data_IF_662073846871
#
_entry.id   IF_662073846871
#
_cell.length_a   1.000
_cell.length_b   1.000
_cell.length_c   1.000
_cell.angle_alpha   90.00
_cell.angle_beta   90.00
_cell.angle_gamma   90.00
#
_symmetry.space_group_name_H-M   'P 1'
#
loop_
_entity.id
_entity.type
_entity.pdbx_description
1 polymer ?
#
# COMPACT_ATOMS: atom_id res chain seq x y z
N UNK A 1 4.21 -23.70 -20.00
CA UNK A 1 4.95 -22.85 -18.64
C UNK A 1 5.47 -21.32 -19.21
N UNK A 2 4.88 -20.69 -18.90
CA UNK A 2 4.73 -19.09 -18.84
C UNK A 2 6.04 -18.93 -18.23
N UNK A 3 7.13 -18.34 -18.91
CA UNK A 3 8.44 -17.55 -18.34
C UNK A 3 8.05 -16.74 -17.13
N UNK A 4 8.42 -16.97 -16.00
CA UNK A 4 8.38 -15.47 -15.12
C UNK A 4 8.79 -14.74 -15.56
N UNK A 5 8.16 -13.03 -15.49
CA UNK A 5 8.85 -11.94 -16.02
C UNK A 5 10.18 -11.78 -15.07
N UNK A 6 11.02 -11.37 -15.93
CA UNK A 6 12.54 -10.54 -14.67
C UNK A 6 12.17 -9.25 -14.11
N UNK A 7 12.90 -9.12 -13.25
CA UNK A 7 13.41 -7.75 -12.62
C UNK A 7 13.01 -6.46 -13.55
N UNK A 8 13.60 -6.46 -14.51
CA UNK A 8 13.82 -5.59 -15.86
C UNK A 8 12.04 -5.79 -16.24
N UNK A 9 11.59 -6.17 -16.49
CA UNK A 9 10.17 -5.92 -17.35
C UNK A 9 9.40 -5.89 -16.08
N UNK A 10 8.92 -6.38 -14.85
CA UNK A 10 9.07 -5.68 -13.94
C UNK A 10 8.57 -4.05 -13.65
N UNK A 11 9.95 -4.01 -13.92
CA UNK A 11 10.13 -2.56 -13.03
C UNK A 11 9.73 -1.13 -14.83
N UNK A 12 10.16 -2.21 -15.66
CA UNK A 12 9.08 -1.37 -16.68
C UNK A 12 7.19 -1.40 -16.93
N UNK A 13 7.30 -2.37 -16.87
CA UNK A 13 5.46 -2.50 -16.64
C UNK A 13 4.98 -1.35 -15.59
N UNK A 14 5.58 -1.52 -14.13
CA UNK A 14 5.43 -0.59 -12.96
C UNK A 14 5.71 0.85 -13.77
N UNK A 15 7.03 1.77 -14.03
CA UNK A 15 6.97 2.74 -14.80
C UNK A 15 5.71 3.03 -15.95
N UNK A 16 5.55 2.46 -17.04
CA UNK A 16 4.91 2.56 -17.81
C UNK A 16 3.33 2.65 -17.52
N UNK A 17 2.71 1.32 -17.04
CA UNK A 17 2.06 1.55 -16.84
C UNK A 17 1.04 1.23 -15.65
N UNK A 18 1.54 1.69 -14.68
CA UNK A 18 1.56 2.02 -13.17
C UNK A 18 2.05 4.07 -12.77
N UNK A 19 2.87 4.49 -14.36
CA UNK A 19 3.02 5.54 -14.14
C UNK A 19 3.83 5.94 -13.05
N UNK A 20 5.08 4.81 -12.33
CA UNK A 20 6.07 5.30 -11.58
C UNK A 20 7.63 5.99 -12.12
N UNK A 21 7.99 6.59 -11.94
CA UNK A 21 9.59 6.72 -12.03
C UNK A 21 10.02 6.46 -11.05
N UNK A 22 11.41 6.79 -11.40
CA UNK A 22 12.74 6.27 -10.66
C UNK A 22 12.98 7.10 -9.00
N UNK A 23 13.48 7.28 -8.02
CA UNK A 23 13.79 8.12 -6.98
C UNK A 23 14.43 9.29 -7.32
N UNK A 24 14.35 10.57 -7.34
CA UNK A 24 15.17 11.48 -7.82
C UNK A 24 15.63 12.40 -6.19
N UNK A 25 16.00 12.35 -5.50
CA UNK A 25 16.69 13.16 -4.37
C UNK A 25 15.70 14.84 -4.25
N UNK A 26 16.59 15.26 -5.51
CA UNK A 26 16.42 16.59 -5.33
C UNK A 26 14.95 16.88 -5.28
N UNK A 27 13.94 15.82 -6.11
CA UNK A 27 12.28 16.38 -6.55
C UNK A 27 11.71 15.35 -5.30
N UNK A 28 12.05 14.39 -5.00
CA UNK A 28 11.03 13.57 -3.85
C UNK A 28 11.19 13.21 -2.60
N UNK A 29 12.47 13.52 -2.22
CA UNK A 29 13.00 13.91 -0.61
C UNK A 29 12.11 14.32 0.03
N UNK A 30 11.15 14.93 -0.14
CA UNK A 30 9.81 15.59 0.65
C UNK A 30 9.12 14.56 0.76
N UNK A 31 8.99 13.18 0.75
CA UNK A 31 8.30 11.96 0.10
C UNK A 31 8.59 11.25 2.10
N UNK A 32 10.24 11.69 2.17
CA UNK A 32 10.79 10.71 3.36
C UNK A 32 10.69 11.05 4.70
N UNK A 33 9.91 10.75 5.32
CA UNK A 33 9.36 10.96 6.53
C UNK A 33 10.35 9.84 7.84
N UNK A 34 11.73 9.98 7.35
CA UNK A 34 12.45 9.07 8.43
C UNK A 34 12.20 8.94 10.00
N UNK A 35 11.23 9.99 10.22
CA UNK A 35 11.40 9.90 11.82
C UNK A 35 10.09 9.17 11.94
N UNK A 36 8.94 9.94 11.35
CA UNK A 36 8.04 8.76 11.30
C UNK A 36 7.98 7.54 10.72
N UNK A 37 8.76 7.14 10.12
CA UNK A 37 8.97 5.68 9.45
C UNK A 37 9.93 4.76 11.04
N UNK A 38 10.71 5.80 11.19
CA UNK A 38 11.06 4.95 12.65
C UNK A 38 10.48 4.59 13.95
N UNK A 39 9.68 5.73 13.97
CA UNK A 39 8.95 5.55 15.04
C UNK A 39 7.59 4.93 15.24
N UNK A 40 7.02 4.61 13.81
CA UNK A 40 5.92 4.21 13.67
C UNK A 40 6.01 2.72 13.53
N UNK A 41 6.83 2.58 12.44
CA UNK A 41 6.85 1.41 11.38
C UNK A 41 8.26 0.24 11.71
N UNK A 42 9.42 1.32 12.97
CA UNK A 42 10.27 0.42 13.62
C UNK A 42 11.54 0.45 11.96
N UNK A 43 10.99 0.98 10.75
CA UNK A 43 11.66 1.18 9.42
C UNK A 43 12.84 2.46 9.74
N UNK A 44 14.32 1.96 10.28
CA UNK A 44 15.42 2.89 10.59
C UNK A 44 16.12 3.29 8.96
N UNK A 45 16.30 2.44 8.21
CA UNK A 45 16.88 2.39 6.70
C UNK A 45 16.28 2.50 5.68
N UNK A 46 16.48 3.30 4.22
CA UNK A 46 15.53 3.15 3.41
C UNK A 46 16.48 3.53 2.21
N UNK A 47 16.00 2.51 1.18
CA UNK A 47 16.73 2.76 0.03
C UNK A 47 15.45 2.89 -1.08
N UNK A 48 15.32 4.07 -0.99
CA UNK A 48 14.24 4.53 -2.61
C UNK A 48 14.36 4.09 -3.42
N UNK A 49 13.40 3.54 -4.09
CA UNK A 49 13.23 2.86 -5.51
C UNK A 49 12.45 4.01 -6.68
N UNK A 50 11.12 3.91 -6.21
CA UNK A 50 10.31 4.21 -7.56
C UNK A 50 9.01 5.09 -6.68
N UNK A 51 8.60 6.30 -7.41
CA UNK A 51 7.81 7.51 -6.96
C UNK A 51 7.42 7.45 -8.10
N UNK A 52 5.30 7.14 -7.48
CA UNK A 52 4.57 7.56 -8.75
C UNK A 52 4.55 9.01 -9.47
N UNK A 53 3.97 9.16 -10.66
CA UNK A 53 4.28 10.58 -11.40
C UNK A 53 3.24 11.58 -10.69
N UNK A 54 2.61 11.13 -9.79
CA UNK A 54 1.69 12.32 -8.95
C UNK A 54 2.57 13.04 -7.61
N UNK A 55 3.60 12.04 -7.58
CA UNK A 55 4.88 12.10 -5.82
C UNK A 55 3.91 11.76 -4.82
N UNK A 56 2.59 10.90 -5.04
CA UNK A 56 1.81 10.77 -3.88
C UNK A 56 2.15 9.22 -3.34
N UNK A 57 3.20 8.71 -3.69
CA UNK A 57 3.60 6.86 -2.91
C UNK A 57 5.28 7.20 -3.53
N UNK A 58 5.87 6.09 -2.37
CA UNK A 58 7.24 6.32 -2.58
C UNK A 58 7.38 4.73 -2.22
N UNK A 59 7.59 3.72 -3.37
CA UNK A 59 8.43 2.32 -3.01
C UNK A 59 9.77 2.49 -2.64
N UNK A 60 9.99 2.11 -1.65
CA UNK A 60 11.67 1.72 -0.89
C UNK A 60 11.92 0.26 -0.16
N UNK A 61 13.00 -0.49 -0.20
CA UNK A 61 13.91 -1.21 0.42
C UNK A 61 13.69 -1.25 1.72
N UNK A 62 13.49 -1.94 2.94
CA UNK A 62 14.52 -1.73 3.93
C UNK A 62 15.85 -2.62 4.14
N UNK A 63 16.33 -2.54 5.02
CA UNK A 63 17.82 -3.14 5.23
C UNK A 63 17.48 -4.74 5.39
N UNK A 64 16.28 -4.78 5.82
CA UNK A 64 16.01 -6.78 5.69
C UNK A 64 15.47 -7.18 3.93
N UNK A 65 15.63 -5.60 2.94
CA UNK A 65 15.18 -6.25 1.52
C UNK A 65 13.84 -6.12 1.54
N UNK A 66 12.92 -6.03 2.35
CA UNK A 66 11.44 -5.97 2.08
C UNK A 66 10.88 -4.82 1.60
N UNK A 67 10.26 -4.94 0.77
CA UNK A 67 9.93 -4.00 -0.40
C UNK A 67 8.47 -3.37 0.34
N UNK A 68 8.21 -2.26 1.12
CA UNK A 68 6.98 -1.38 0.54
C UNK A 68 6.53 -0.08 -0.05
N UNK A 69 5.77 0.35 -0.15
CA UNK A 69 5.11 1.16 -0.23
C UNK A 69 4.53 2.36 0.47
N UNK A 70 4.75 3.39 1.43
CA UNK A 70 4.45 4.48 1.54
C UNK A 70 3.51 5.56 0.62
N UNK A 71 2.27 5.46 1.19
CA UNK A 71 1.05 6.42 0.39
C UNK A 71 1.00 7.85 1.30
N UNK A 72 1.64 9.40 1.22
CA UNK A 72 1.91 10.22 1.71
C UNK A 72 0.31 10.62 1.93
N UNK A 73 -0.77 10.61 0.92
CA UNK A 73 -2.27 10.79 0.66
C UNK A 73 -3.14 10.09 2.11
N UNK A 74 -2.83 9.05 2.30
CA UNK A 74 -3.42 8.18 3.12
C UNK A 74 -2.27 7.60 4.40
N UNK A 75 -1.37 8.25 4.25
CA UNK A 75 -0.36 7.97 5.30
C UNK A 75 -0.50 6.57 5.36
N UNK A 76 -0.38 5.58 4.86
CA UNK A 76 -0.58 3.97 5.02
C UNK A 76 0.95 3.63 4.36
N UNK A 77 1.27 2.91 5.17
CA UNK A 77 2.48 1.58 4.94
C UNK A 77 1.95 0.68 4.58
N UNK A 78 2.21 -0.15 2.82
CA UNK A 78 2.25 -1.28 3.09
C UNK A 78 3.31 -2.22 2.83
N UNK A 79 3.65 -2.91 2.90
CA UNK A 79 4.38 -4.16 2.76
C UNK A 79 3.75 -4.67 1.37
N UNK A 80 4.84 -4.73 0.50
CA UNK A 80 4.32 -4.96 -0.83
C UNK A 80 5.18 -6.94 -1.06
N UNK A 81 6.25 -6.74 -0.06
CA UNK A 81 6.59 -8.52 -0.51
C UNK A 81 7.95 -8.36 0.26
N UNK A 82 8.40 -9.92 0.92
CA UNK A 82 9.59 -9.90 1.39
C UNK A 82 11.34 -10.14 0.57
N UNK A 83 10.95 -9.40 -0.69
CA UNK A 83 11.86 -9.22 -1.38
C UNK A 83 11.40 -8.21 -2.79
N UNK A 84 12.23 -7.07 -3.55
CA UNK A 84 11.86 -6.60 -4.53
C UNK A 84 11.14 -7.39 -6.03
N UNK A 85 11.18 -8.73 -6.29
CA UNK A 85 10.44 -9.32 -7.22
C UNK A 85 9.32 -9.81 -6.72
N UNK A 86 9.13 -9.96 -5.37
CA UNK A 86 8.04 -10.82 -4.54
C UNK A 86 6.84 -9.10 -4.74
N UNK A 87 7.56 -8.01 -4.11
CA UNK A 87 7.16 -6.85 -4.11
C UNK A 87 6.44 -6.14 -5.22
N UNK A 88 7.26 -6.23 -6.24
CA UNK A 88 6.66 -6.11 -8.07
C UNK A 88 5.59 -6.52 -8.50
N UNK A 89 5.78 -8.08 -8.05
CA UNK A 89 5.05 -8.88 -8.35
C UNK A 89 3.28 -8.84 -7.65
N UNK A 90 3.42 -8.65 -6.60
CA UNK A 90 2.41 -8.65 -5.24
C UNK A 90 1.61 -6.94 -6.22
N UNK A 91 2.50 -6.16 -5.95
CA UNK A 91 2.15 -4.97 -6.41
C UNK A 91 1.05 -4.90 -7.75
N UNK A 92 2.07 -5.48 -8.68
CA UNK A 92 1.29 -5.47 -10.79
C UNK A 92 0.33 -6.56 -10.44
N UNK A 93 0.28 -8.16 -9.72
CA UNK A 93 -0.45 -9.31 -10.42
C UNK A 93 -1.61 -9.67 -8.81
N UNK A 94 -1.17 -9.50 -7.38
CA UNK A 94 -1.41 -10.03 -6.64
C UNK A 94 -1.90 -9.19 -5.62
N UNK A 95 -2.21 -8.25 -5.11
CA UNK A 95 -3.31 -6.82 -4.55
C UNK A 95 -3.58 -7.22 -3.23
N UNK A 96 -4.23 -8.69 -3.26
CA UNK A 96 -4.37 -9.52 -2.32
C UNK A 96 -3.65 -10.23 -1.46
N UNK A 97 -1.88 -9.81 -1.90
CA UNK A 97 -0.78 -10.32 -0.57
C UNK A 97 -0.55 -9.28 -0.02
N UNK A 98 -0.97 -7.95 -0.70
CA UNK A 98 -0.30 -6.41 0.21
C UNK A 98 -0.98 -6.38 1.33
N UNK A 99 -0.01 -6.02 2.45
CA UNK A 99 -0.55 -5.98 3.67
C UNK A 99 -0.01 -4.29 4.32
N UNK A 100 -1.16 -4.33 4.96
CA UNK A 100 -1.06 -2.75 5.85
C UNK A 100 -0.15 -2.78 7.08
N UNK A 101 0.17 -2.15 7.46
CA UNK A 101 1.40 -2.17 8.78
C UNK A 101 0.21 -0.95 9.96
N UNK A 102 -0.43 -1.74 10.66
CA UNK A 102 -0.78 -0.92 11.69
C UNK A 102 0.09 -0.11 12.77
N UNK A 103 -0.64 0.48 13.62
CA UNK A 103 0.51 1.34 14.44
C UNK A 103 0.75 0.29 15.73
N UNK A 104 0.17 -0.03 15.74
CA UNK A 104 0.63 -1.59 17.03
C UNK A 104 1.35 -2.44 16.07
N UNK A 105 1.92 -2.84 15.04
CA UNK A 105 2.51 -3.94 14.16
C UNK A 105 1.63 -4.97 13.76
N UNK A 106 0.82 -5.09 13.58
CA UNK A 106 -0.08 -5.89 13.05
C UNK A 106 -0.22 -5.90 11.18
N UNK A 107 -0.22 -6.65 10.87
CA UNK A 107 -0.75 -6.56 9.29
C UNK A 107 -1.46 -7.23 8.94
N UNK A 108 -2.53 -6.65 7.78
CA UNK A 108 -3.66 -6.27 7.56
C UNK A 108 -3.35 -6.39 5.92
N UNK A 109 -3.86 -7.83 5.37
CA UNK A 109 -4.05 -8.05 4.31
C UNK A 109 -5.01 -6.87 3.48
N UNK A 110 -4.86 -6.28 2.25
CA UNK A 110 -5.56 -5.25 1.43
C UNK A 110 -6.99 -5.43 1.92
N UNK A 111 -6.89 -6.71 1.07
CA UNK A 111 -8.25 -7.55 0.53
C UNK A 111 -9.42 -7.55 2.03
N UNK A 112 -8.74 -7.91 3.15
CA UNK A 112 -9.28 -7.62 4.55
C UNK A 112 -9.94 -6.45 4.96
N UNK A 113 -9.06 -5.77 4.88
CA UNK A 113 -9.69 -3.79 4.90
C UNK A 113 -10.67 -3.85 3.64
N UNK A 114 -11.03 -4.00 2.53
CA UNK A 114 -12.06 -3.98 1.74
C UNK A 114 -13.37 -5.00 2.59
N UNK A 115 -13.01 -6.14 2.70
CA UNK A 115 -14.59 -6.98 3.10
C UNK A 115 -14.61 -6.72 4.67
N UNK A 116 -13.90 -5.67 5.04
CA UNK A 116 -14.18 -5.16 6.60
C UNK A 116 -15.15 -3.65 6.13
N UNK A 117 -15.07 -2.81 5.42
CA UNK A 117 -15.29 -1.38 4.86
C UNK A 117 -16.83 -2.09 4.42
N UNK A 118 -16.47 -3.23 3.27
CA UNK A 118 -18.26 -3.84 3.18
C UNK A 118 -18.98 -4.04 4.09
N UNK A 119 -18.58 -5.03 4.99
CA UNK A 119 -19.63 -5.09 5.87
C UNK A 119 -20.14 -4.47 7.05
N UNK A 120 -18.85 -3.14 7.28
CA UNK A 120 -19.54 -2.13 8.29
C UNK A 120 -20.55 -1.04 7.21
N UNK A 121 -20.42 -0.78 6.01
CA UNK A 121 -21.44 -0.38 5.00
C UNK A 121 -22.45 -0.82 5.33
N UNK A 122 -22.97 -2.28 4.85
CA UNK A 122 -23.92 -3.39 4.86
C UNK A 122 -24.53 -3.24 6.52
N UNK A 123 -24.41 -3.04 6.99
CA UNK A 123 -24.12 -2.85 8.72
C UNK A 123 -25.32 -1.39 9.05
N UNK A 124 -24.27 -0.73 8.15
CA UNK A 124 -24.65 0.87 8.49
C UNK A 124 -26.13 0.91 7.74
N UNK A 125 -26.34 0.68 6.59
CA UNK A 125 -27.51 0.28 5.70
C UNK A 125 -28.88 -0.39 6.60
N UNK A 126 -28.52 -1.43 7.03
CA UNK A 126 -29.77 -2.16 7.79
C UNK A 126 -29.77 -1.49 9.14
N UNK A 127 -28.94 -0.98 9.36
CA UNK A 127 -29.79 0.04 10.77
C UNK A 127 -30.71 1.04 9.86
N UNK A 128 -30.13 1.75 9.41
CA UNK A 128 -30.64 3.07 8.52
C UNK A 128 -32.19 2.11 8.39
N UNK A 129 -31.89 1.81 7.52
CA UNK A 129 -33.81 0.63 7.13
C UNK A 129 -34.24 0.56 8.35
N UNK A 130 -33.92 0.36 9.83
CA UNK A 130 -34.83 -0.37 10.86
C UNK A 130 -35.23 1.07 11.32
N UNK A 131 -34.34 2.27 11.54
CA UNK A 131 -34.26 3.48 12.22
C UNK A 131 -36.00 4.02 10.90
N UNK A 132 -36.03 4.14 9.84
CA UNK A 132 -36.59 4.79 8.78
C UNK A 132 -37.86 3.98 9.21
N UNK A 133 -38.02 2.96 9.48
CA UNK A 133 -39.40 1.73 9.73
C UNK A 133 -40.12 2.02 10.95
N UNK A 134 -39.24 2.96 11.93
CA UNK A 134 -39.98 2.87 13.34
C UNK A 134 -40.38 4.41 13.27
N UNK A 135 -39.88 5.08 12.37
CA UNK A 135 -40.44 6.45 12.57
C UNK A 135 -42.02 6.80 11.84
N UNK A 136 -41.82 5.87 10.76
CA UNK A 136 -43.37 5.61 10.08
C UNK A 136 -44.61 5.30 10.45
N UNK A 137 -44.30 4.00 11.51
CA UNK A 137 -44.94 3.69 12.86
C UNK A 137 -45.92 3.89 13.80
N UNK A 138 -45.26 5.56 13.60
CA UNK A 138 -46.25 6.08 14.98
C UNK A 138 -46.73 7.11 14.49
#
# INVERSE_FOLDING_TARGET
MHELPSLSELVELIKNDHKYHEFYKNEDNWLIDQENFSDTYGITKIYSLLVDHYGGSLMFLDDCNILFEWCEITQIMYILGINIMEGFANFLYHPEKRCIIEEDGNLIPDIELERQAEELVKVEFANLLKSLKQENSG
#
